data_IF_028750599712
#
_entry.id   IF_028750599712
#
_cell.length_a   1.000
_cell.length_b   1.000
_cell.length_c   1.000
_cell.angle_alpha   90.00
_cell.angle_beta   90.00
_cell.angle_gamma   90.00
#
_symmetry.space_group_name_H-M   'P 1'
#
loop_
_entity.id
_entity.type
_entity.pdbx_description
1 polymer ?
#
# COMPACT_ATOMS: atom_id res chain seq x y z
N UNK A 1 23.60 33.55 10.62
CA UNK A 1 23.32 33.38 9.30
C UNK A 1 22.58 31.49 9.05
N UNK A 2 21.30 31.65 9.20
CA UNK A 2 20.31 30.35 9.05
C UNK A 2 20.49 29.59 7.97
N UNK A 3 20.71 28.26 8.53
CA UNK A 3 20.85 27.12 7.53
C UNK A 3 19.60 27.63 6.41
N UNK A 4 19.48 27.36 5.38
CA UNK A 4 18.81 27.53 4.13
C UNK A 4 18.45 26.26 3.55
N UNK A 5 17.32 25.76 2.78
CA UNK A 5 17.23 24.32 1.99
C UNK A 5 17.78 24.70 0.84
N UNK A 6 18.96 23.68 0.98
CA UNK A 6 19.65 23.41 -0.72
C UNK A 6 18.73 21.98 -1.05
N UNK A 7 19.24 21.44 -2.65
CA UNK A 7 18.69 20.36 -3.22
C UNK A 7 19.20 19.15 -2.08
N UNK A 8 20.52 19.07 -1.90
CA UNK A 8 21.07 18.07 -1.60
C UNK A 8 20.23 17.80 0.34
N UNK A 9 20.33 19.28 0.83
CA UNK A 9 19.22 18.52 1.67
C UNK A 9 17.98 18.16 1.49
N UNK A 10 17.07 18.80 0.85
CA UNK A 10 15.91 18.34 0.17
C UNK A 10 15.72 16.70 0.23
N UNK A 11 16.76 16.45 -0.59
CA UNK A 11 17.31 14.58 -1.05
C UNK A 11 17.62 14.22 0.35
N UNK A 12 18.33 14.82 0.93
CA UNK A 12 18.47 14.33 2.58
C UNK A 12 17.51 13.61 3.41
N UNK A 13 16.67 14.94 3.46
CA UNK A 13 15.69 14.62 4.56
C UNK A 13 14.48 14.01 3.72
N UNK A 14 14.15 14.60 2.54
CA UNK A 14 13.28 13.16 1.66
C UNK A 14 13.81 11.73 1.89
N UNK A 15 14.72 11.49 1.58
CA UNK A 15 15.41 10.05 1.50
C UNK A 15 15.10 9.52 3.48
N UNK A 16 15.12 10.63 4.28
CA UNK A 16 15.32 10.02 5.91
C UNK A 16 13.72 9.70 6.29
N UNK A 17 12.69 10.75 5.33
CA UNK A 17 11.26 10.51 5.87
C UNK A 17 11.08 8.94 4.90
N UNK A 18 11.60 8.94 3.87
CA UNK A 18 10.96 7.88 3.10
C UNK A 18 11.23 6.75 4.07
N UNK A 19 12.52 6.60 4.74
CA UNK A 19 12.65 5.20 5.29
C UNK A 19 11.92 4.94 6.31
N UNK A 20 11.72 6.37 7.08
CA UNK A 20 10.83 6.13 8.09
C UNK A 20 9.24 5.95 8.26
N UNK A 21 8.92 6.04 6.47
CA UNK A 21 7.71 6.09 6.38
C UNK A 21 7.57 4.14 5.71
N UNK A 22 8.17 3.79 5.51
CA UNK A 22 8.32 2.10 5.05
C UNK A 22 8.60 1.90 6.35
N UNK A 23 9.35 1.72 7.33
CA UNK A 23 9.16 1.37 8.55
C UNK A 23 7.95 1.24 9.21
N UNK A 24 7.26 2.74 8.95
CA UNK A 24 6.05 2.78 9.82
C UNK A 24 4.81 1.58 9.22
N UNK A 25 5.07 1.69 7.81
CA UNK A 25 4.04 0.95 6.94
C UNK A 25 4.49 -0.35 7.05
N UNK A 26 5.34 -0.99 7.25
CA UNK A 26 5.91 -2.00 7.83
C UNK A 26 5.07 -2.28 9.07
N UNK A 27 5.44 -1.66 9.82
CA UNK A 27 4.90 -1.95 11.14
C UNK A 27 3.43 -2.30 11.38
N UNK A 28 2.74 -1.20 10.85
CA UNK A 28 1.41 -0.85 10.92
C UNK A 28 0.62 -2.36 10.05
N UNK A 29 1.16 -2.91 9.42
CA UNK A 29 0.55 -3.70 8.33
C UNK A 29 0.72 -5.31 8.37
N UNK A 30 1.89 -5.11 8.43
CA UNK A 30 3.01 -6.85 9.59
C UNK A 30 2.74 -6.83 10.13
N UNK A 31 2.40 -5.83 11.46
CA UNK A 31 2.61 -6.48 13.18
C UNK A 31 1.07 -6.03 13.51
N UNK A 32 0.65 -4.65 13.01
CA UNK A 32 -0.82 -4.43 13.46
C UNK A 32 -2.00 -4.76 12.90
N UNK A 33 -2.00 -5.47 11.51
CA UNK A 33 -3.03 -6.23 11.01
C UNK A 33 -2.53 -7.57 11.04
N UNK A 34 -4.11 -8.07 11.59
CA UNK A 34 -3.63 -10.01 11.47
C UNK A 34 -3.99 -10.17 9.75
N UNK A 35 -3.10 -10.59 9.39
CA UNK A 35 -3.53 -11.09 8.07
C UNK A 35 -3.43 -12.38 7.80
N UNK A 36 -3.79 -13.04 8.91
CA UNK A 36 -4.41 -14.81 8.75
C UNK A 36 -6.08 -14.68 8.75
N UNK A 37 -6.94 -13.49 9.35
CA UNK A 37 -8.00 -13.47 9.49
C UNK A 37 -8.55 -12.23 8.39
N UNK A 38 -9.41 -12.74 7.06
CA UNK A 38 -9.97 -11.88 6.09
C UNK A 38 -10.65 -10.68 6.78
N UNK A 39 -11.29 -10.62 7.70
CA UNK A 39 -12.25 -9.79 8.57
C UNK A 39 -10.86 -8.83 8.94
N UNK A 40 -9.97 -8.60 9.89
CA UNK A 40 -8.92 -7.85 10.36
C UNK A 40 -8.62 -7.40 8.73
N UNK A 41 -7.71 -8.29 7.57
CA UNK A 41 -7.54 -7.47 6.49
C UNK A 41 -8.87 -6.46 6.23
N UNK A 42 -9.60 -6.94 5.90
CA UNK A 42 -11.09 -5.59 5.11
C UNK A 42 -11.12 -4.70 6.13
N UNK A 43 -11.16 -4.61 7.53
CA UNK A 43 -11.27 -3.35 8.19
C UNK A 43 -9.91 -2.78 8.39
N UNK A 44 -8.87 -3.14 8.13
CA UNK A 44 -7.48 -2.45 7.67
C UNK A 44 -7.46 -1.75 6.60
N UNK A 45 -7.76 -2.74 5.31
CA UNK A 45 -8.42 -1.69 4.29
C UNK A 45 -9.04 -0.40 4.24
N UNK A 46 -10.31 -0.80 4.92
CA UNK A 46 -11.27 0.54 4.85
C UNK A 46 -10.73 2.03 5.81
N UNK A 47 -10.09 1.19 6.57
CA UNK A 47 -9.16 2.43 7.68
C UNK A 47 -8.14 2.99 6.38
N UNK A 48 -7.21 2.34 5.74
CA UNK A 48 -6.43 3.18 4.21
C UNK A 48 -7.37 3.73 3.42
N UNK A 49 -8.30 3.24 3.36
CA UNK A 49 -9.88 3.97 1.98
C UNK A 49 -9.75 5.67 2.55
N UNK A 50 -10.07 5.30 4.46
CA UNK A 50 -10.28 6.63 4.74
C UNK A 50 -9.47 7.51 5.35
N UNK A 51 -8.48 6.84 5.34
CA UNK A 51 -6.90 7.79 5.56
C UNK A 51 -6.66 8.51 4.27
N UNK A 52 -6.99 7.68 2.89
CA UNK A 52 -6.69 7.96 1.58
C UNK A 52 -7.40 9.18 1.04
N UNK A 53 -8.60 8.91 1.20
CA UNK A 53 -9.60 10.16 1.42
C UNK A 53 -9.48 11.49 2.17
N UNK A 54 -9.02 10.99 3.17
CA UNK A 54 -8.85 12.51 3.62
C UNK A 54 -7.38 12.99 3.38
N UNK A 55 -6.49 11.93 3.65
CA UNK A 55 -5.29 12.88 2.63
C UNK A 55 -5.49 13.67 1.13
N UNK A 56 -6.39 13.40 0.55
CA UNK A 56 -7.03 13.78 -0.76
C UNK A 56 -7.62 15.21 -0.54
N UNK A 57 -8.24 14.97 0.62
CA UNK A 57 -9.13 16.23 0.38
C UNK A 57 -8.92 17.33 1.64
N UNK A 58 -7.13 17.60 1.92
CA UNK A 58 -6.51 18.19 2.37
C UNK A 58 -5.79 19.11 1.67
N UNK A 59 -5.79 20.65 1.59
CA UNK A 59 -5.31 21.45 0.61
C UNK A 59 -4.02 21.41 0.79
N UNK A 60 -3.22 21.62 -0.18
CA UNK A 60 -1.89 22.09 -0.36
C UNK A 60 -1.09 22.61 0.87
N UNK A 61 -1.36 23.45 1.26
CA UNK A 61 -1.30 24.45 2.52
C UNK A 61 -1.55 23.51 4.11
N UNK A 62 -2.28 23.07 4.15
CA UNK A 62 -2.79 22.16 5.35
C UNK A 62 -1.48 21.18 5.82
N UNK A 63 -0.22 21.10 4.63
CA UNK A 63 1.04 20.21 5.31
C UNK A 63 1.93 21.48 5.25
N UNK A 64 1.66 22.82 5.30
CA UNK A 64 2.73 23.74 5.05
C UNK A 64 3.61 23.76 7.10
N UNK A 65 2.92 23.15 7.41
CA UNK A 65 3.29 23.27 9.30
C UNK A 65 4.08 21.82 9.18
N UNK A 66 3.20 20.77 8.74
CA UNK A 66 4.18 20.06 8.77
C UNK A 66 5.64 19.53 8.06
N UNK A 67 5.71 20.44 6.98
CA UNK A 67 6.83 20.35 6.35
C UNK A 67 7.92 21.32 7.25
N UNK A 68 7.60 22.54 7.66
CA UNK A 68 8.32 23.65 8.68
C UNK A 68 8.61 22.73 9.47
N UNK A 69 7.92 21.72 10.38
CA UNK A 69 8.43 21.67 11.58
C UNK A 69 9.24 20.29 11.07
N UNK A 70 8.92 19.33 9.96
CA UNK A 70 10.17 18.32 9.58
C UNK A 70 11.77 19.46 9.20
N UNK A 71 11.66 20.21 8.43
CA UNK A 71 12.77 20.85 8.20
C UNK A 71 13.12 21.55 9.09
N UNK A 72 12.70 21.98 10.38
CA UNK A 72 13.10 22.60 11.61
C UNK A 72 14.01 21.29 12.24
N UNK A 73 13.22 20.43 12.39
CA UNK A 73 13.56 19.22 13.14
C UNK A 73 14.84 18.79 12.80
N UNK A 74 15.47 18.81 11.62
CA UNK A 74 16.78 19.00 10.60
C UNK A 74 17.91 19.92 10.09
N UNK A 75 17.32 21.25 11.23
CA UNK A 75 18.11 22.72 11.86
C UNK A 75 17.97 23.50 10.38
N UNK A 76 16.76 23.70 9.75
CA UNK A 76 16.44 24.77 8.72
C UNK A 76 15.64 25.76 9.18
N UNK A 77 16.75 26.60 9.36
CA UNK A 77 15.95 27.33 10.30
C UNK A 77 15.35 28.99 9.21
N UNK A 78 16.30 29.31 8.01
CA UNK A 78 15.68 29.91 7.23
C UNK A 78 14.56 29.48 6.11
N UNK A 79 13.21 29.61 6.82
CA UNK A 79 12.22 28.69 5.72
C UNK A 79 11.05 29.45 5.57
N UNK A 80 10.92 30.01 4.38
CA UNK A 80 9.80 30.52 3.31
C UNK A 80 8.74 30.02 3.03
N UNK A 81 7.51 30.09 3.26
CA UNK A 81 6.91 29.11 2.84
C UNK A 81 6.02 29.58 1.37
N UNK A 82 6.67 30.62 1.30
CA UNK A 82 6.25 31.15 0.00
C UNK A 82 7.54 30.89 -1.17
N UNK A 83 8.66 30.29 -1.22
CA UNK A 83 9.69 29.95 -1.69
C UNK A 83 9.47 29.18 -2.96
N UNK A 84 10.02 28.70 -3.91
CA UNK A 84 10.18 27.75 -4.84
C UNK A 84 10.51 26.41 -4.28
N UNK A 85 11.54 26.19 -3.27
CA UNK A 85 12.03 25.34 -2.98
C UNK A 85 11.38 24.48 -1.58
N UNK A 86 10.89 25.12 -1.02
CA UNK A 86 9.57 25.33 0.22
C UNK A 86 8.84 24.54 -1.35
N UNK A 87 8.01 24.53 -1.63
CA UNK A 87 7.12 24.19 -2.71
C UNK A 87 7.27 22.74 -3.02
N UNK A 88 8.25 23.20 -3.86
CA UNK A 88 8.73 21.60 -4.69
C UNK A 88 8.90 20.67 -3.06
N UNK A 89 9.70 21.09 -2.09
CA UNK A 89 9.87 19.77 -1.14
C UNK A 89 8.47 19.75 -0.24
N UNK A 90 7.52 20.60 -0.48
CA UNK A 90 6.61 20.06 -0.14
C UNK A 90 5.26 19.57 -1.13
N UNK A 91 5.59 19.35 -2.08
CA UNK A 91 5.44 18.02 -3.27
C UNK A 91 5.51 16.71 -3.06
N UNK A 92 7.02 17.46 -2.99
CA UNK A 92 8.03 15.64 -2.78
C UNK A 92 7.30 15.29 -1.25
N UNK A 93 6.61 15.92 0.11
CA UNK A 93 6.43 15.36 1.44
C UNK A 93 4.98 14.36 1.06
N UNK A 94 4.11 15.51 0.08
CA UNK A 94 2.88 15.20 0.10
C UNK A 94 2.89 13.53 -0.90
N UNK A 95 3.91 13.32 -1.22
CA UNK A 95 4.16 12.32 -2.23
C UNK A 95 4.30 11.19 -1.90
N UNK A 96 5.50 11.47 -0.26
CA UNK A 96 5.75 10.23 0.57
C UNK A 96 4.51 9.96 1.19
N UNK A 97 3.69 10.98 1.86
CA UNK A 97 2.38 10.48 2.35
C UNK A 97 1.35 9.62 1.76
N UNK A 98 0.83 9.74 0.10
CA UNK A 98 0.47 9.16 -0.59
C UNK A 98 0.96 7.63 -0.90
N UNK A 99 2.51 7.92 -0.59
CA UNK A 99 2.81 6.50 -1.21
C UNK A 99 3.40 5.14 0.00
N UNK A 100 3.28 5.97 1.42
CA UNK A 100 3.10 5.59 2.60
C UNK A 100 1.81 4.33 2.98
N UNK A 101 0.26 5.11 2.58
CA UNK A 101 -0.24 4.57 2.53
C UNK A 101 -0.66 3.42 1.44
N UNK A 102 0.21 3.62 0.41
CA UNK A 102 0.39 2.61 -0.77
C UNK A 102 0.96 0.94 -0.37
N UNK A 103 2.24 1.56 0.15
CA UNK A 103 3.04 0.48 0.91
C UNK A 103 2.32 0.06 2.01
N UNK A 104 1.45 0.60 3.14
CA UNK A 104 0.55 -0.49 3.96
C UNK A 104 -0.64 -0.91 2.81
N UNK A 105 -0.88 -0.46 2.24
CA UNK A 105 -2.16 -1.78 0.97
C UNK A 105 -1.60 -2.76 0.51
N UNK A 106 0.06 -2.58 -0.13
CA UNK A 106 0.76 -3.23 -0.35
C UNK A 106 1.17 -4.85 0.11
N UNK A 107 1.27 -4.15 1.78
CA UNK A 107 1.86 -5.24 2.62
C UNK A 107 0.61 -6.01 3.10
N UNK A 108 -0.75 -5.01 3.00
CA UNK A 108 -1.87 -6.20 3.83
C UNK A 108 -2.25 -7.03 2.85
N UNK A 109 -2.47 -7.01 1.77
CA UNK A 109 -2.30 -8.02 0.52
C UNK A 109 -1.66 -8.66 0.25
N UNK A 110 -0.21 -8.96 1.28
CA UNK A 110 0.43 -9.77 -0.06
C UNK A 110 1.36 -9.50 -1.24
N UNK A 111 1.37 -8.17 -1.71
CA UNK A 111 2.10 -7.83 -2.87
C UNK A 111 3.52 -7.59 -2.94
N UNK A 112 3.78 -7.06 -1.41
CA UNK A 112 4.89 -6.61 -1.03
C UNK A 112 5.72 -7.21 -0.15
N UNK A 113 6.89 -7.91 0.48
CA UNK A 113 7.22 -8.25 1.46
C UNK A 113 7.82 -7.14 2.85
N UNK A 114 7.34 -7.01 3.61
CA UNK A 114 7.45 -5.79 4.65
C UNK A 114 9.21 -5.88 4.84
N UNK A 115 9.04 -4.78 5.32
CA UNK A 115 10.36 -5.03 6.11
C UNK A 115 11.07 -5.97 7.18
N UNK A 116 9.84 -6.33 8.29
CA UNK A 116 9.93 -6.94 9.58
C UNK A 116 9.35 -8.10 9.03
N UNK A 117 9.28 -8.43 7.62
CA UNK A 117 9.09 -9.97 7.45
C UNK A 117 10.39 -11.25 7.20
N UNK A 118 10.85 -11.14 8.32
CA UNK A 118 12.42 -11.40 8.08
C UNK A 118 11.86 -12.97 7.75
N UNK A 119 10.71 -13.67 8.29
CA UNK A 119 10.90 -14.96 7.76
C UNK A 119 10.91 -15.33 5.75
N UNK A 120 10.16 -14.30 5.19
CA UNK A 120 10.25 -14.55 3.85
C UNK A 120 11.59 -13.83 3.45
N UNK A 121 12.20 -13.12 3.94
CA UNK A 121 13.42 -12.19 4.03
C UNK A 121 14.58 -13.44 3.99
N UNK A 122 14.97 -14.50 4.79
CA UNK A 122 15.55 -15.34 4.79
C UNK A 122 15.63 -16.53 3.80
N UNK A 123 13.37 -16.58 3.79
CA UNK A 123 13.44 -17.70 2.29
C UNK A 123 14.25 -17.45 1.00
N UNK A 124 14.16 -15.65 0.96
CA UNK A 124 14.15 -15.09 -0.44
C UNK A 124 15.87 -14.85 -0.69
N UNK A 125 17.08 -14.92 0.60
CA UNK A 125 18.54 -15.20 0.27
C UNK A 125 18.48 -13.43 0.66
N UNK A 126 17.81 -12.69 0.94
CA UNK A 126 18.11 -11.33 1.37
C UNK A 126 18.82 -11.03 2.42
N UNK A 127 18.68 -12.23 3.46
CA UNK A 127 19.53 -12.06 4.97
C UNK A 127 19.98 -13.33 4.73
N UNK A 128 21.25 -13.43 4.52
CA UNK A 128 22.52 -14.44 4.20
C UNK A 128 22.91 -14.81 5.57
N UNK A 129 23.10 -15.36 5.99
CA UNK A 129 23.96 -15.17 8.00
C UNK A 129 23.44 -14.89 8.51
N UNK A 130 23.24 -15.89 9.85
CA UNK A 130 22.92 -15.32 11.24
C UNK A 130 24.75 -14.98 11.48
N UNK A 131 24.95 -13.65 11.20
CA UNK A 131 26.73 -13.48 11.68
C UNK A 131 26.39 -13.42 13.18
N UNK A 132 26.78 -14.54 14.08
CA UNK A 132 26.56 -14.16 15.69
C UNK A 132 28.05 -13.70 15.70
N UNK A 133 27.70 -12.27 15.86
CA UNK A 133 28.45 -11.08 16.49
C UNK A 133 27.34 -10.31 17.58
N UNK A 134 27.56 -11.00 19.01
CA UNK A 134 27.51 -10.23 20.08
C UNK A 134 27.97 -8.95 19.82
N UNK A 135 26.93 -7.80 20.22
CA UNK A 135 26.63 -6.35 20.00
C UNK A 135 26.85 -6.31 18.52
N UNK A 136 24.95 -6.06 18.05
CA UNK A 136 24.26 -5.78 17.20
C UNK A 136 24.04 -4.21 17.77
N UNK A 137 23.93 -3.40 18.38
CA UNK A 137 23.91 -1.85 18.46
C UNK A 137 24.75 -1.44 18.32
N UNK A 138 26.63 -1.82 17.52
CA UNK A 138 27.21 -0.84 16.83
C UNK A 138 27.64 -0.46 15.43
N UNK A 139 27.17 -1.33 14.76
CA UNK A 139 27.60 -1.28 13.56
C UNK A 139 26.76 -0.68 12.05
N UNK A 140 27.38 0.86 12.39
CA UNK A 140 27.41 1.40 11.05
C UNK A 140 28.32 0.65 9.93
N UNK A 141 26.88 0.44 9.62
CA UNK A 141 27.10 -0.20 7.61
C UNK A 141 26.70 0.73 6.94
N UNK A 142 27.49 1.53 6.53
CA UNK A 142 27.31 2.20 4.79
C UNK A 142 26.57 1.62 4.27
N UNK A 143 25.15 1.24 3.90
CA UNK A 143 24.31 1.23 2.98
C UNK A 143 24.94 2.06 1.95
N UNK A 144 24.89 2.30 0.88
CA UNK A 144 25.31 2.88 -0.50
C UNK A 144 23.81 2.69 -0.77
N UNK A 145 23.39 3.45 -0.97
CA UNK A 145 22.12 3.64 -1.81
C UNK A 145 22.71 2.92 -3.29
N UNK A 146 22.06 1.89 -3.41
CA UNK A 146 21.90 1.52 -5.11
C UNK A 146 20.68 2.47 -5.53
N UNK A 147 21.06 3.35 -6.33
CA UNK A 147 20.12 4.39 -6.92
C UNK A 147 19.66 3.61 -8.12
N UNK A 148 18.73 2.90 -8.10
CA UNK A 148 17.68 2.49 -9.18
C UNK A 148 17.16 3.34 -9.91
N UNK A 149 17.78 3.80 -10.90
CA UNK A 149 17.22 4.91 -11.83
C UNK A 149 15.90 4.48 -11.65
N UNK A 150 14.99 5.41 -10.64
CA UNK A 150 13.50 5.33 -10.95
C UNK A 150 13.10 6.15 -12.49
N UNK A 151 13.00 5.46 -13.56
CA UNK A 151 12.26 5.77 -14.81
C UNK A 151 10.83 6.22 -14.09
N UNK A 152 10.65 7.34 -14.35
CA UNK A 152 9.25 8.38 -14.43
C UNK A 152 7.80 7.09 -14.78
N UNK A 153 7.16 6.22 -13.93
CA UNK A 153 5.96 5.04 -14.41
C UNK A 153 5.35 6.54 -15.09
N UNK A 154 4.81 5.83 -16.21
CA UNK A 154 3.79 6.30 -17.10
C UNK A 154 2.42 6.83 -16.36
N UNK A 155 2.22 7.67 -16.57
CA UNK A 155 0.69 8.39 -15.85
C UNK A 155 -0.20 7.63 -16.92
N UNK A 156 -0.51 6.50 -16.83
CA UNK A 156 -1.96 6.34 -17.59
C UNK A 156 -2.91 5.21 -16.63
N UNK A 157 -3.92 5.84 -16.69
CA UNK A 157 -4.53 5.56 -15.27
C UNK A 157 -4.69 3.60 -15.52
N UNK A 158 -4.70 3.24 -14.48
CA UNK A 158 -4.84 2.03 -14.39
C UNK A 158 -6.46 1.24 -14.83
N UNK A 159 -5.85 0.57 -15.74
CA UNK A 159 -7.08 -0.56 -16.84
C UNK A 159 -7.20 -1.14 -15.73
N UNK A 160 -8.18 -1.09 -15.06
CA UNK A 160 -8.72 -2.09 -13.53
C UNK A 160 -9.33 -2.61 -14.37
N UNK A 161 -8.87 -3.99 -14.88
CA UNK A 161 -9.04 -5.68 -15.40
C UNK A 161 -10.90 -5.70 -15.04
N UNK A 162 -11.65 -5.14 -16.05
CA UNK A 162 -13.09 -5.39 -15.40
C UNK A 162 -13.21 -6.73 -16.24
N UNK A 163 -13.41 -7.70 -14.46
CA UNK A 163 -13.40 -9.09 -15.01
C UNK A 163 -15.03 -9.15 -14.70
N UNK A 164 -15.71 -9.95 -15.72
CA UNK A 164 -17.11 -10.35 -15.74
C UNK A 164 -17.62 -11.40 -14.68
N UNK A 165 -18.82 -12.06 -14.10
CA UNK A 165 -19.10 -12.49 -13.49
C UNK A 165 -18.52 -14.14 -13.66
N UNK A 166 -18.71 -14.39 -14.72
CA UNK A 166 -18.43 -15.72 -15.49
C UNK A 166 -17.02 -15.85 -15.28
N UNK A 167 -16.00 -14.86 -15.37
CA UNK A 167 -14.82 -15.35 -15.19
C UNK A 167 -14.30 -15.18 -13.76
N UNK A 168 -14.99 -14.73 -13.04
CA UNK A 168 -14.63 -14.49 -11.40
C UNK A 168 -15.21 -16.08 -11.17
N UNK A 169 -16.13 -16.26 -11.47
CA UNK A 169 -17.05 -18.49 -11.14
C UNK A 169 -16.04 -18.96 -11.52
N UNK A 170 -15.42 -18.86 -12.31
CA UNK A 170 -14.70 -20.11 -13.15
C UNK A 170 -13.27 -19.71 -12.60
N UNK A 171 -12.34 -18.93 -11.75
CA UNK A 171 -11.37 -18.75 -10.85
C UNK A 171 -12.20 -19.65 -9.55
N UNK A 172 -13.03 -19.27 -9.09
CA UNK A 172 -13.65 -19.79 -8.19
C UNK A 172 -13.92 -21.09 -7.89
N UNK A 173 -14.32 -22.06 -8.97
CA UNK A 173 -14.13 -23.25 -8.81
C UNK A 173 -13.15 -24.13 -9.31
N UNK A 174 -11.98 -23.58 -9.98
CA UNK A 174 -10.81 -23.72 -10.12
C UNK A 174 -10.05 -23.30 -8.66
N UNK A 175 -10.31 -22.77 -7.79
CA UNK A 175 -9.64 -22.62 -6.49
C UNK A 175 -10.34 -23.65 -5.69
N UNK A 176 -11.48 -24.44 -5.88
CA UNK A 176 -12.22 -24.87 -4.95
C UNK A 176 -11.74 -26.89 -5.17
N UNK A 177 -11.40 -26.83 -6.26
CA UNK A 177 -10.81 -28.44 -7.60
C UNK A 177 -9.96 -28.83 -5.98
N UNK A 178 -10.28 -30.22 -5.74
CA UNK A 178 -9.32 -30.57 -4.31
C UNK A 178 -9.11 -29.89 -3.09
N UNK A 179 -10.00 -29.24 -2.87
CA UNK A 179 -10.23 -28.72 -1.26
C UNK A 179 -12.28 -29.01 -0.80
N UNK A 180 -12.65 -28.90 -1.50
CA UNK A 180 -14.25 -29.92 -1.55
C UNK A 180 -14.49 -30.84 -2.54
N UNK A 181 -15.81 -32.21 -1.91
CA UNK A 181 -16.25 -32.69 -2.97
C UNK A 181 -16.65 -32.78 -3.97
N UNK A 182 -16.09 -33.79 -5.27
CA UNK A 182 -16.81 -33.32 -6.04
C UNK A 182 -18.23 -32.55 -6.46
N UNK A 183 -19.10 -33.83 -5.56
CA UNK A 183 -20.41 -33.30 -5.38
C UNK A 183 -20.84 -31.95 -5.20
N UNK A 184 -20.40 -31.20 -4.04
CA UNK A 184 -20.46 -30.15 -3.80
C UNK A 184 -19.84 -28.85 -4.74
N UNK A 185 -18.65 -29.24 -5.56
CA UNK A 185 -18.38 -28.37 -6.22
C UNK A 185 -19.39 -28.54 -7.78
N UNK A 186 -20.07 -29.73 -7.93
CA UNK A 186 -20.88 -29.53 -8.37
C UNK A 186 -22.15 -29.22 -8.72
N UNK A 187 -22.56 -28.66 -7.43
CA UNK A 187 -23.89 -28.04 -7.06
C UNK A 187 -23.21 -26.82 -6.54
N UNK A 188 -22.05 -26.05 -6.80
CA UNK A 188 -21.68 -24.47 -6.85
C UNK A 188 -21.44 -24.24 -8.07
N UNK A 189 -21.31 -25.05 -8.91
CA UNK A 189 -21.57 -24.81 -10.62
C UNK A 189 -22.73 -24.83 -10.90
N UNK A 190 -23.59 -25.22 -10.55
CA UNK A 190 -25.68 -25.07 -10.91
C UNK A 190 -25.74 -24.08 -10.41
N UNK A 191 -25.27 -23.52 -9.22
CA UNK A 191 -26.05 -22.33 -8.41
C UNK A 191 -25.47 -21.06 -9.14
N UNK A 192 -24.08 -21.34 -9.43
CA UNK A 192 -23.33 -19.64 -10.22
C UNK A 192 -23.80 -19.81 -11.31
N UNK A 193 -24.06 -20.66 -12.56
CA UNK A 193 -24.35 -20.88 -14.10
C UNK A 193 -26.01 -20.35 -13.42
N UNK A 194 -27.34 -20.88 -12.38
CA UNK A 194 -28.17 -19.48 -12.29
C UNK A 194 -27.94 -18.43 -12.23
N UNK A 195 -27.20 -18.59 -11.25
CA UNK A 195 -27.20 -16.88 -10.96
C UNK A 195 -26.58 -16.02 -11.80
N UNK A 196 -25.85 -16.71 -12.48
CA UNK A 196 -25.46 -16.04 -13.78
C UNK A 196 -26.42 -15.86 -14.80
N UNK A 197 -27.76 -16.57 -15.14
CA UNK A 197 -28.63 -16.46 -16.27
C UNK A 197 -29.55 -15.55 -15.38
N UNK A 198 -29.91 -15.52 -13.92
CA UNK A 198 -30.81 -14.47 -13.84
C UNK A 198 -30.13 -13.29 -13.97
N UNK A 199 -29.40 -12.57 -13.77
CA UNK A 199 -28.76 -11.26 -13.69
C UNK A 199 -27.74 -11.22 -14.77
N UNK A 200 -27.05 -11.88 -15.41
CA UNK A 200 -26.36 -11.54 -16.52
C UNK A 200 -25.12 -11.68 -16.12
N UNK A 201 -24.26 -12.13 -17.33
CA UNK A 201 -23.04 -12.20 -17.65
C UNK A 201 -22.15 -10.69 -17.74
N UNK A 202 -22.75 -9.83 -16.22
CA UNK A 202 -22.20 -8.74 -16.09
C UNK A 202 -20.42 -8.09 -15.61
N UNK A 203 -20.27 -7.24 -15.98
CA UNK A 203 -18.88 -7.07 -14.87
C UNK A 203 -19.49 -7.43 -13.20
N UNK A 204 -18.57 -7.82 -12.27
CA UNK A 204 -18.59 -7.83 -11.05
C UNK A 204 -18.81 -6.31 -10.33
N UNK A 205 -18.24 -5.28 -10.82
CA UNK A 205 -18.22 -4.26 -10.69
C UNK A 205 -19.76 -3.39 -10.54
N UNK A 206 -20.23 -3.53 -11.24
CA UNK A 206 -21.69 -3.37 -11.12
C UNK A 206 -22.64 -3.96 -10.57
N UNK A 207 -22.32 -5.26 -9.84
CA UNK A 207 -22.98 -5.30 -8.66
C UNK A 207 -23.12 -4.38 -7.77
N UNK A 208 -24.27 -4.10 -7.40
CA UNK A 208 -25.02 -3.85 -6.43
C UNK A 208 -25.93 -4.35 -5.32
N UNK A 209 -25.73 -3.96 -3.61
CA UNK A 209 -26.96 -4.47 -2.75
C UNK A 209 -27.85 -4.29 -3.65
N UNK A 210 -28.71 -3.42 -3.70
CA UNK A 210 -29.79 -2.91 -4.81
C UNK A 210 -30.01 -3.80 -5.91
N UNK A 211 -29.32 -4.03 -6.82
CA UNK A 211 -29.51 -4.80 -7.63
C UNK A 211 -30.13 -6.16 -7.58
N UNK A 212 -29.16 -6.50 -6.40
CA UNK A 212 -29.49 -8.23 -6.03
C UNK A 212 -30.56 -8.42 -5.14
N UNK A 213 -31.02 -7.70 -4.46
CA UNK A 213 -32.45 -7.18 -3.73
C UNK A 213 -33.31 -7.32 -4.69
N UNK A 214 -33.72 -7.19 -5.76
CA UNK A 214 -34.20 -7.36 -6.84
C UNK A 214 -34.96 -8.90 -7.31
N UNK A 215 -33.88 -9.66 -7.09
CA UNK A 215 -33.99 -11.25 -7.30
C UNK A 215 -34.65 -11.49 -6.05
N UNK A 216 -34.49 -10.92 -5.34
CA UNK A 216 -34.70 -11.95 -3.34
C UNK A 216 -36.15 -11.46 -3.17
N UNK A 217 -37.24 -12.66 -3.62
CA UNK A 217 -38.07 -12.47 -2.61
C UNK A 217 -38.21 -13.16 -1.44
N UNK A 218 -38.81 -11.70 -0.76
CA UNK A 218 -38.77 -12.41 0.95
C UNK A 218 -40.36 -12.93 0.81
#
# INVERSE_FOLDING_TARGET
>A
MGKSLSIDEMKRILKKEIEKSKKHSSFFSYVGVDRSKERTKQEGLETLQKEEIGLKSRKKTDFDDEVEKLLKDEGITDINRKSGTFRVFRENFIKIQNLKIKWKREIINGETNAEFDLVSKILDGEIDGIEDKKDAFARRTHLQPVIENYAPEPIEPYLVEIKLIRDVVDEFLDLRKGTIGEKMLSEYRVLTDEFIEIIGNIPVRSLSKDTIRTYIKI
#
